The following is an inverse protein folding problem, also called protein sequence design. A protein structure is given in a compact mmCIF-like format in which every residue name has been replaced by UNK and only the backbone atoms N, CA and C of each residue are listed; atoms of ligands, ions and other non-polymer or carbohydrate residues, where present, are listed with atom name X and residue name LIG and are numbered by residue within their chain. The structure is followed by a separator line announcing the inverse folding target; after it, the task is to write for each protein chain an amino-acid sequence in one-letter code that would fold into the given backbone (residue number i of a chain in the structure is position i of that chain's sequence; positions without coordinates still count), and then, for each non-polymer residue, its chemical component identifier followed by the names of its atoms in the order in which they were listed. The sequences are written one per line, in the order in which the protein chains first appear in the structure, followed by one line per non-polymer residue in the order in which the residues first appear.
data_IF_961549995767
#
_entry.id   IF_961549995767
#
_cell.length_a   1.000
_cell.length_b   1.000
_cell.length_c   1.000
_cell.angle_alpha   90.00
_cell.angle_beta   90.00
_cell.angle_gamma   90.00
#
_symmetry.space_group_name_H-M   'P 1'
#
loop_
_entity.id
_entity.type
_entity.pdbx_description
1 polymer ?
#
# COMPACT_ATOMS: atom_id res chain seq x y z
N UNK A 1 5.23 13.28 10.85
CA UNK A 1 4.81 12.77 11.99
C UNK A 1 5.98 12.26 12.66
N UNK A 2 5.77 12.63 13.89
CA UNK A 2 6.84 12.20 14.54
C UNK A 2 6.62 10.93 15.94
N UNK A 3 5.60 10.44 15.71
CA UNK A 3 4.92 9.38 16.51
C UNK A 3 5.56 8.06 16.02
N UNK A 4 5.33 7.59 14.78
CA UNK A 4 5.62 6.67 13.96
C UNK A 4 6.83 5.97 14.17
N UNK A 5 8.04 6.61 14.24
CA UNK A 5 9.69 6.69 14.47
C UNK A 5 9.45 5.71 16.23
N UNK A 6 8.71 6.68 17.06
CA UNK A 6 8.98 6.38 18.39
C UNK A 6 8.30 4.96 18.74
N UNK A 7 6.95 4.89 17.83
CA UNK A 7 6.36 3.21 18.33
C UNK A 7 7.34 2.38 18.11
N UNK A 8 7.71 2.69 16.64
CA UNK A 8 8.34 1.77 15.71
C UNK A 8 9.59 1.18 16.66
N UNK A 9 10.26 2.18 17.08
CA UNK A 9 11.59 1.61 18.20
C UNK A 9 10.94 1.19 19.67
N UNK A 10 9.99 1.39 20.33
CA UNK A 10 8.89 0.66 20.98
C UNK A 10 8.85 -0.78 20.73
N UNK A 11 8.22 -1.21 19.31
CA UNK A 11 7.49 -2.34 19.10
C UNK A 11 8.71 -3.17 18.63
N UNK A 12 9.95 -2.29 18.18
CA UNK A 12 11.67 -3.71 18.02
C UNK A 12 12.11 -3.44 18.98
N UNK A 13 11.78 -2.70 20.45
CA UNK A 13 12.51 -2.87 21.58
C UNK A 13 11.82 -3.74 22.30
N UNK A 14 10.79 -3.89 22.79
CA UNK A 14 9.55 -4.43 23.70
C UNK A 14 8.34 -5.13 22.64
N UNK A 15 8.74 -6.72 22.62
CA UNK A 15 7.55 -7.52 22.17
C UNK A 15 6.67 -7.79 22.89
N UNK A 16 6.15 -6.61 24.09
CA UNK A 16 5.12 -7.04 25.01
C UNK A 16 3.77 -6.86 25.43
N UNK A 17 3.92 -6.25 23.95
CA UNK A 17 1.93 -6.10 23.93
C UNK A 17 1.00 -6.44 23.85
N UNK A 18 1.07 -7.47 25.01
CA UNK A 18 -0.44 -8.50 24.94
C UNK A 18 -1.53 -7.99 24.77
N UNK A 19 -1.63 -6.31 25.20
CA UNK A 19 -3.35 -5.88 25.06
C UNK A 19 -3.91 -5.51 24.02
N UNK A 20 -3.99 -6.01 22.88
CA UNK A 20 -4.57 -5.66 21.18
C UNK A 20 -5.54 -4.73 21.92
N UNK A 21 -5.95 -4.36 22.86
CA UNK A 21 -6.73 -3.44 22.55
C UNK A 21 -6.09 -1.65 22.71
N UNK A 22 -5.24 -1.64 23.18
CA UNK A 22 -4.08 -0.75 23.57
C UNK A 22 -4.12 0.08 21.64
N UNK A 23 -4.16 -0.51 20.47
CA UNK A 23 -3.76 -0.39 19.07
C UNK A 23 -5.06 -0.07 18.78
N UNK A 24 -6.33 -0.37 19.23
CA UNK A 24 -7.03 0.26 19.38
C UNK A 24 -7.17 1.41 19.43
N UNK A 25 -7.49 1.84 20.48
CA UNK A 25 -7.45 3.26 21.16
C UNK A 25 -6.12 4.17 20.55
N UNK A 26 -5.24 3.66 20.63
CA UNK A 26 -3.85 4.38 19.14
C UNK A 26 -4.40 5.03 18.00
N UNK A 27 -5.16 3.92 17.34
CA UNK A 27 -5.32 4.39 15.86
C UNK A 27 -6.82 5.20 16.19
N UNK A 28 -7.68 5.03 16.66
CA UNK A 28 -8.67 5.79 17.04
C UNK A 28 -7.96 7.50 17.41
N UNK A 29 -7.33 7.83 18.49
CA UNK A 29 -6.11 9.04 18.52
C UNK A 29 -5.78 9.37 17.76
N UNK A 30 -5.23 8.72 16.50
CA UNK A 30 -4.67 8.74 15.50
C UNK A 30 -5.42 9.52 14.08
N UNK A 31 -6.92 8.94 14.11
CA UNK A 31 -7.99 8.98 13.23
C UNK A 31 -8.50 10.39 13.50
N UNK A 32 -8.93 10.59 15.19
CA UNK A 32 -9.46 11.78 15.25
C UNK A 32 -8.57 12.75 15.22
N UNK A 33 -7.26 12.97 15.14
CA UNK A 33 -6.43 13.79 14.70
C UNK A 33 -6.17 14.22 13.19
N UNK A 34 -6.16 13.15 12.43
CA UNK A 34 -6.45 13.25 10.78
C UNK A 34 -7.17 13.94 10.32
N UNK A 35 -8.60 13.72 11.21
CA UNK A 35 -10.23 14.31 10.44
C UNK A 35 -10.56 15.95 11.94
N UNK A 36 -9.52 15.69 12.67
CA UNK A 36 -9.36 17.28 13.63
C UNK A 36 -10.98 16.95 14.04
N UNK A 37 -11.17 15.71 14.64
CA UNK A 37 -12.41 15.46 15.33
C UNK A 37 -13.64 15.70 14.67
N UNK A 38 -13.58 15.71 13.31
CA UNK A 38 -14.94 15.57 12.18
C UNK A 38 -14.64 14.17 12.15
N UNK A 39 -16.33 13.41 11.50
CA UNK A 39 -16.56 12.38 11.32
C UNK A 39 -15.69 12.23 10.05
N UNK A 40 -15.04 10.54 9.79
CA UNK A 40 -14.31 10.40 8.89
C UNK A 40 -15.21 9.97 7.32
N UNK A 41 -14.51 11.01 6.12
CA UNK A 41 -14.88 10.64 4.58
C UNK A 41 -14.52 9.67 4.22
N UNK A 42 -13.51 8.95 4.46
CA UNK A 42 -12.99 7.93 3.95
C UNK A 42 -13.08 6.70 4.94
N UNK A 43 -13.27 5.48 4.11
CA UNK A 43 -12.99 4.22 5.44
C UNK A 43 -11.54 4.37 5.26
N UNK A 44 -11.23 4.01 6.84
CA UNK A 44 -10.04 3.57 7.54
C UNK A 44 -8.64 2.72 6.45
N UNK A 45 -9.35 1.27 6.20
CA UNK A 45 -8.44 0.48 5.10
C UNK A 45 -8.36 1.06 3.97
N UNK A 46 -8.94 2.41 3.31
CA UNK A 46 -8.38 2.72 2.61
C UNK A 46 -7.54 3.74 3.44
N UNK A 47 -7.61 4.56 3.79
CA UNK A 47 -6.32 5.30 4.25
C UNK A 47 -5.19 4.73 4.34
N UNK A 48 -5.12 3.32 4.94
CA UNK A 48 -4.25 2.54 5.46
C UNK A 48 -3.28 2.20 4.06
N UNK A 49 -4.17 1.81 3.14
CA UNK A 49 -4.17 1.37 1.66
C UNK A 49 -2.49 2.38 1.21
N UNK A 50 -1.38 1.17 0.34
CA UNK A 50 -0.08 1.68 0.05
C UNK A 50 -0.46 3.13 -1.22
N UNK A 51 0.32 3.88 -1.33
CA UNK A 51 -0.06 5.11 -2.62
C UNK A 51 -0.19 4.53 -3.67
N UNK A 52 0.41 3.56 -4.33
CA UNK A 52 0.48 2.93 -5.80
C UNK A 52 -1.00 2.11 -5.56
N UNK A 53 -1.42 1.70 -4.87
CA UNK A 53 -2.52 1.04 -4.23
C UNK A 53 -4.09 2.17 -4.70
N UNK A 54 -3.35 3.27 -4.58
CA UNK A 54 -4.60 4.50 -4.43
C UNK A 54 -4.58 4.81 -2.59
N UNK A 55 -4.09 4.33 -2.05
CA UNK A 55 -4.35 4.76 -0.33
C UNK A 55 -3.59 5.89 0.26
N UNK A 56 -3.81 6.14 1.14
CA UNK A 56 -2.83 7.87 1.59
C UNK A 56 -1.81 6.88 2.54
N UNK A 57 -1.17 6.07 2.75
CA UNK A 57 -0.42 5.31 3.63
C UNK A 57 -0.81 5.73 5.06
N UNK A 58 -1.61 5.94 5.26
CA UNK A 58 -1.43 6.06 6.43
C UNK A 58 -1.34 4.47 7.58
N UNK A 59 -0.35 5.12 8.25
CA UNK A 59 0.33 3.83 8.97
C UNK A 59 -0.67 3.39 10.38
N UNK A 60 -0.80 2.01 10.08
CA UNK A 60 -1.20 0.65 10.81
C UNK A 60 -0.45 0.83 11.92
N UNK A 61 -0.39 0.78 13.20
CA UNK A 61 -0.24 0.41 14.15
C UNK A 61 0.55 -1.01 14.54
N UNK A 62 -0.78 -1.43 14.17
CA UNK A 62 -0.45 -3.04 14.70
C UNK A 62 -0.24 -3.70 13.69
N UNK A 63 -0.27 -3.44 12.11
CA UNK A 63 0.77 -4.08 11.17
C UNK A 63 2.34 -3.97 11.05
N UNK A 64 2.48 -2.86 11.91
CA UNK A 64 3.83 -2.37 12.34
C UNK A 64 4.45 -3.36 13.37
N UNK A 65 3.43 -3.62 14.31
CA UNK A 65 3.92 -4.06 15.58
C UNK A 65 3.83 -5.84 15.15
N UNK A 66 2.61 -6.36 14.02
CA UNK A 66 3.22 -7.81 13.97
C UNK A 66 4.54 -7.81 12.93
N UNK A 67 4.81 -6.83 12.20
CA UNK A 67 5.80 -6.81 11.43
C UNK A 67 7.35 -6.97 12.16
N UNK A 68 6.98 -6.17 13.39
CA UNK A 68 8.42 -6.16 14.10
C UNK A 68 8.66 -7.32 15.26
N UNK A 69 7.43 -8.04 15.25
CA UNK A 69 7.32 -9.62 15.85
C UNK A 69 7.96 -10.74 14.67
N UNK A 70 7.76 -10.53 13.46
CA UNK A 70 8.68 -10.86 12.61
C UNK A 70 9.99 -11.04 12.09
N UNK A 71 10.20 -10.11 12.31
CA UNK A 71 11.93 -9.47 12.59
C UNK A 71 12.74 -10.31 13.82
N UNK A 72 12.02 -10.34 15.02
CA UNK A 72 12.75 -11.02 16.25
C UNK A 72 12.38 -12.52 15.43
N UNK A 73 10.74 -13.28 15.39
CA UNK A 73 11.30 -14.68 14.59
C UNK A 73 12.35 -15.15 13.90
N UNK A 74 12.73 -14.05 12.88
CA UNK A 74 13.64 -14.47 11.61
C UNK A 74 14.85 -15.09 12.53
N UNK A 75 15.00 -14.80 13.52
CA UNK A 75 16.31 -15.62 14.06
C UNK A 75 15.95 -16.95 14.89
N UNK A 76 14.91 -16.83 14.75
CA UNK A 76 14.33 -18.53 15.84
C UNK A 76 14.10 -19.73 14.36
N UNK A 77 13.55 -18.84 13.15
CA UNK A 77 14.01 -19.84 11.78
C UNK A 77 15.32 -19.75 11.06
N UNK A 78 16.03 -19.16 11.28
CA UNK A 78 17.71 -18.74 10.57
C UNK A 78 18.41 -19.86 11.76
N UNK A 79 17.87 -19.73 12.83
CA UNK A 79 19.28 -20.71 14.11
C UNK A 79 20.45 -20.01 13.96
N UNK A 80 20.94 -18.87 13.46
CA UNK A 80 21.91 -18.08 13.23
C UNK A 80 22.76 -17.69 14.51
N UNK A 81 21.54 -17.25 15.21
CA UNK A 81 22.03 -16.18 16.92
C UNK A 81 22.05 -17.30 17.95
N UNK A 82 23.08 -18.09 18.06
CA UNK A 82 22.56 -19.03 19.48
C UNK A 82 22.85 -18.60 20.50
N UNK A 83 23.46 -17.35 21.06
CA UNK A 83 23.48 -16.48 22.10
C UNK A 83 22.02 -16.13 22.44
N UNK A 84 21.21 -15.37 21.47
CA UNK A 84 19.95 -14.68 21.60
C UNK A 84 19.17 -16.01 21.63
N UNK A 85 19.48 -16.70 21.00
CA UNK A 85 18.50 -18.49 21.41
C UNK A 85 18.31 -19.25 22.09
N UNK A 86 19.34 -18.84 22.87
CA UNK A 86 19.85 -19.45 24.46
C UNK A 86 19.23 -18.61 25.10
N UNK A 87 19.15 -17.80 25.17
CA UNK A 87 18.91 -16.38 26.22
C UNK A 87 17.27 -16.81 25.89
N UNK A 88 16.67 -16.60 25.07
CA UNK A 88 15.52 -16.61 25.12
C UNK A 88 14.72 -17.82 25.56
N UNK A 89 16.07 -18.87 25.03
CA UNK A 89 15.05 -20.49 24.90
C UNK A 89 15.59 -21.50 26.19
N UNK A 90 16.20 -20.14 27.40
CA UNK A 90 16.33 -21.26 28.43
C UNK A 90 15.86 -22.08 29.14
N UNK A 91 14.58 -21.96 29.37
CA UNK A 91 13.53 -22.94 29.86
C UNK A 91 12.90 -23.80 28.68
N UNK A 92 13.08 -24.24 27.54
CA UNK A 92 12.80 -24.61 26.47
C UNK A 92 13.24 -25.97 26.58
N UNK A 93 11.98 -27.41 26.52
CA UNK A 93 12.56 -28.54 26.32
C UNK A 93 13.07 -29.09 25.22
N UNK A 94 12.62 -28.61 24.09
CA UNK A 94 12.85 -28.81 22.50
C UNK A 94 13.49 -27.62 22.03
N UNK A 95 13.96 -27.89 20.42
CA UNK A 95 14.19 -27.24 20.20
C UNK A 95 12.90 -26.13 19.24
N UNK A 96 13.30 -24.47 18.83
CA UNK A 96 12.24 -23.67 18.15
C UNK A 96 11.42 -24.33 17.28
N UNK A 97 12.10 -25.12 16.42
CA UNK A 97 11.08 -25.38 15.09
C UNK A 97 10.02 -26.52 15.43
N UNK A 98 10.43 -27.20 16.70
CA UNK A 98 9.48 -27.84 17.26
C UNK A 98 8.35 -27.15 17.94
N UNK A 99 8.64 -26.11 17.99
CA UNK A 99 7.61 -25.26 19.31
C UNK A 99 6.57 -24.51 18.07
N UNK A 100 7.43 -24.05 16.48
CA UNK A 100 6.72 -23.55 15.39
C UNK A 100 5.85 -24.36 14.50
N UNK A 101 6.10 -25.71 14.22
CA UNK A 101 5.78 -26.15 13.29
C UNK A 101 5.15 -27.82 13.63
N UNK A 102 6.09 -27.94 14.72
CA UNK A 102 5.02 -29.56 15.38
C UNK A 102 3.90 -29.64 16.23
N UNK A 103 3.67 -28.25 16.87
CA UNK A 103 2.72 -27.78 17.95
C UNK A 103 2.52 -28.46 19.27
N UNK A 104 4.19 -28.54 19.79
CA UNK A 104 5.06 -28.84 20.80
C UNK A 104 4.28 -27.70 22.09
N UNK A 105 4.24 -26.76 21.60
CA UNK A 105 3.25 -25.62 22.71
C UNK A 105 2.20 -26.19 23.32
N UNK A 106 1.23 -27.10 22.85
CA UNK A 106 0.56 -27.64 23.25
C UNK A 106 0.68 -28.53 24.16
N UNK A 107 1.91 -29.01 24.37
CA UNK A 107 2.56 -30.27 25.29
C UNK A 107 2.99 -29.67 26.26
N UNK A 108 4.07 -28.81 25.87
CA UNK A 108 4.88 -27.84 27.06
C UNK A 108 4.33 -26.16 27.33
N UNK A 109 3.53 -26.28 28.45
CA UNK A 109 3.28 -24.55 28.82
C UNK A 109 4.24 -23.46 28.88
N UNK A 110 5.31 -24.25 29.33
CA UNK A 110 6.35 -23.47 29.77
C UNK A 110 6.59 -22.11 28.66
N UNK A 111 6.41 -22.75 27.75
CA UNK A 111 6.91 -21.77 26.21
C UNK A 111 5.83 -20.79 26.33
N UNK A 112 4.46 -21.06 26.31
CA UNK A 112 3.70 -19.87 26.28
C UNK A 112 3.56 -18.75 27.87
N UNK A 113 4.19 -19.24 28.61
CA UNK A 113 4.06 -18.79 29.88
C UNK A 113 4.98 -17.30 29.64
N UNK A 114 6.20 -16.96 28.81
CA UNK A 114 6.77 -16.11 28.89
C UNK A 114 6.25 -15.06 27.87
N UNK A 115 6.25 -13.70 28.72
CA UNK A 115 5.52 -12.68 27.67
C UNK A 115 6.05 -12.61 26.46
N UNK A 116 6.77 -12.40 26.22
CA UNK A 116 7.71 -11.76 24.88
C UNK A 116 7.59 -13.50 23.93
N UNK A 117 7.41 -14.66 24.42
CA UNK A 117 7.15 -15.81 23.35
C UNK A 117 5.78 -16.31 23.23
N UNK A 118 5.05 -15.85 23.78
CA UNK A 118 3.27 -16.19 23.71
C UNK A 118 3.09 -14.74 23.21
N UNK A 119 3.79 -13.50 23.07
CA UNK A 119 2.86 -12.40 21.98
C UNK A 119 3.28 -12.89 20.42
N UNK A 120 4.99 -13.24 20.56
CA UNK A 120 5.15 -13.61 19.14
C UNK A 120 4.77 -14.83 18.58
N UNK A 121 4.52 -15.88 19.52
CA UNK A 121 4.07 -16.84 18.55
C UNK A 121 2.60 -16.78 18.31
N UNK A 122 1.39 -15.91 18.94
CA UNK A 122 0.23 -15.37 18.85
C UNK A 122 -0.02 -14.75 17.62
N UNK A 123 1.19 -14.18 16.96
CA UNK A 123 1.48 -13.12 15.94
C UNK A 123 1.63 -14.32 14.70
N UNK A 124 2.91 -15.56 15.19
CA UNK A 124 2.79 -16.27 14.32
C UNK A 124 1.54 -17.34 13.84
N UNK A 125 1.13 -17.76 14.70
CA UNK A 125 -0.16 -18.81 14.38
C UNK A 125 -1.22 -17.97 13.64
N UNK A 126 -1.22 -17.00 13.66
CA UNK A 126 -2.35 -16.20 13.12
C UNK A 126 -2.01 -15.61 11.63
N UNK A 127 -0.56 -15.80 11.14
CA UNK A 127 -0.47 -15.90 9.98
C UNK A 127 0.65 -17.06 9.47
N UNK A 128 0.81 -17.92 10.23
CA UNK A 128 1.28 -19.32 9.62
C UNK A 128 0.49 -20.08 8.15
N UNK A 129 -0.65 -20.35 8.36
CA UNK A 129 -1.51 -20.85 7.17
C UNK A 129 -1.69 -20.03 5.95
N UNK A 130 -1.23 -18.71 6.36
CA UNK A 130 -1.08 -17.47 4.92
C UNK A 130 0.44 -17.64 4.62
N UNK A 131 1.35 -17.75 5.14
CA UNK A 131 2.68 -17.63 4.95
C UNK A 131 3.14 -19.34 4.30
N UNK A 132 2.86 -20.61 5.06
CA UNK A 132 3.68 -21.47 4.93
C UNK A 132 2.23 -22.43 4.71
N UNK A 133 1.56 -22.88 3.48
CA UNK A 133 0.86 -23.99 3.74
C UNK A 133 0.76 -25.23 3.58
N UNK A 134 1.92 -25.57 3.19
CA UNK A 134 2.89 -26.81 3.27
C UNK A 134 4.23 -26.73 4.43
N UNK A 135 4.97 -27.93 4.42
CA UNK A 135 5.96 -27.84 5.08
C UNK A 135 6.79 -26.78 4.22
N UNK A 136 7.68 -26.18 5.20
CA UNK A 136 8.75 -24.87 4.54
C UNK A 136 9.90 -25.75 4.52
N UNK A 137 10.36 -25.45 3.74
CA UNK A 137 12.16 -25.87 3.33
C UNK A 137 13.12 -25.04 4.04
N UNK A 138 12.97 -23.92 5.11
CA UNK A 138 13.87 -23.40 6.01
C UNK A 138 13.98 -24.39 7.56
N UNK A 139 12.76 -25.40 7.50
CA UNK A 139 12.23 -26.47 8.69
C UNK A 139 13.64 -27.43 8.98
N UNK A 140 14.04 -27.59 10.03
CA UNK A 140 15.34 -28.05 10.43
C UNK A 140 14.80 -28.99 11.17
N UNK A 141 14.52 -30.67 10.66
CA UNK A 141 13.91 -31.55 11.42
C UNK A 141 14.68 -32.22 12.59
N UNK A 142 15.76 -31.79 12.45
CA UNK A 142 16.93 -32.51 13.34
C UNK A 142 17.03 -31.75 14.86
N UNK A 143 16.54 -30.15 14.60
CA UNK A 143 16.61 -29.09 15.28
C UNK A 143 15.18 -29.30 16.16
N UNK A 144 14.40 -29.86 15.76
CA UNK A 144 13.16 -30.36 16.19
C UNK A 144 12.85 -31.36 16.98
N UNK A 145 13.38 -32.22 16.51
CA UNK A 145 13.51 -33.69 17.72
C UNK A 145 14.91 -33.27 18.83
N UNK A 146 15.96 -32.02 18.50
CA UNK A 146 16.65 -31.99 19.76
C UNK A 146 15.81 -31.62 21.17
N UNK A 147 16.60 -32.33 22.04
CA UNK A 147 16.25 -31.47 23.56
C UNK A 147 16.91 -30.63 23.61
N UNK A 148 16.59 -29.51 24.21
CA UNK A 148 17.49 -28.06 24.21
C UNK A 148 18.65 -28.26 25.26
N UNK A 149 19.76 -27.90 24.88
CA UNK A 149 21.19 -27.48 25.76
C UNK A 149 21.51 -25.97 25.86
N UNK A 150 22.41 -25.52 26.61
CA UNK A 150 22.85 -24.66 26.29
C UNK A 150 24.14 -24.62 25.59
N UNK A 151 24.50 -23.98 25.14
CA UNK A 151 25.21 -23.86 23.65
C UNK A 151 25.55 -24.76 22.93
N UNK A 152 24.16 -24.59 22.19
CA UNK A 152 23.89 -25.81 20.68
C UNK A 152 24.59 -25.36 20.16
N UNK A 153 25.46 -26.01 19.54
CA UNK A 153 26.22 -25.83 18.03
C UNK A 153 25.78 -25.36 16.86
N UNK A 154 25.43 -24.22 16.56
CA UNK A 154 24.50 -24.11 15.14
C UNK A 154 25.07 -24.78 13.85
N UNK A 155 24.30 -24.35 12.80
CA UNK A 155 24.38 -25.14 11.82
C UNK A 155 23.26 -26.28 11.23
N UNK A 156 22.20 -26.28 11.90
CA UNK A 156 21.42 -27.62 12.03
C UNK A 156 20.73 -27.61 10.06
N UNK A 157 20.74 -28.91 9.66
CA UNK A 157 20.70 -28.87 8.37
C UNK A 157 18.86 -28.83 8.09
N UNK A 158 18.73 -27.79 7.26
CA UNK A 158 17.61 -27.73 6.50
C UNK A 158 16.92 -28.42 5.56
N UNK A 159 15.40 -28.29 5.57
CA UNK A 159 15.23 -29.28 4.46
C UNK A 159 15.54 -28.72 3.06
N UNK A 160 15.81 -27.57 3.11
CA UNK A 160 16.08 -26.87 1.38
C UNK A 160 17.50 -27.96 0.86
N UNK A 161 18.22 -28.28 2.36
CA UNK A 161 19.71 -29.10 1.62
C UNK A 161 19.50 -30.39 1.94
N UNK A 162 18.79 -31.21 2.46
CA UNK A 162 18.18 -32.57 2.80
C UNK A 162 17.58 -32.96 1.75
N UNK A 163 16.75 -32.39 0.94
CA UNK A 163 16.00 -33.41 0.52
C UNK A 163 16.33 -32.97 -1.02
N UNK A 164 16.40 -33.62 -2.29
CA UNK A 164 16.50 -33.95 -3.89
C UNK A 164 15.04 -33.95 -4.25
N UNK A 165 14.75 -33.25 -5.50
CA UNK A 165 13.73 -33.45 -6.30
C UNK A 165 14.18 -34.56 -7.55
N UNK A 166 13.15 -35.73 -6.92
CA UNK A 166 13.50 -36.85 -8.09
C UNK A 166 12.61 -36.55 -8.89
N UNK A 167 11.93 -36.14 -9.92
CA UNK A 167 10.72 -35.79 -11.04
C UNK A 167 9.83 -34.97 -9.98
N UNK A 168 8.76 -35.40 -9.76
CA UNK A 168 7.47 -34.96 -9.69
C UNK A 168 7.53 -35.33 -7.65
N UNK A 169 8.19 -36.35 -7.14
CA UNK A 169 8.48 -36.90 -5.79
C UNK A 169 9.73 -36.11 -5.08
N UNK A 170 9.51 -35.28 -4.33
CA UNK A 170 10.95 -35.08 -2.93
C UNK A 170 11.33 -36.61 -2.56
N UNK A 171 12.76 -36.76 -2.20
CA UNK A 171 12.98 -37.82 -2.15
C UNK A 171 14.22 -37.48 -1.04
N UNK A 172 14.58 -37.73 0.50
CA UNK A 172 16.02 -37.54 1.29
C UNK A 172 17.02 -38.11 0.15
N UNK A 173 18.16 -37.29 0.88
CA UNK A 173 19.27 -37.20 0.23
C UNK A 173 19.57 -38.93 0.92
N UNK A 174 20.61 -39.56 0.41
CA UNK A 174 21.60 -40.74 0.63
C UNK A 174 22.00 -40.09 1.50
N UNK A 175 22.93 -41.33 2.70
CA UNK A 175 23.23 -41.12 3.92
C UNK A 175 24.66 -40.62 4.00
N UNK A 176 25.19 -40.83 2.80
CA UNK A 176 26.62 -40.79 2.27
C UNK A 176 26.95 -39.07 1.64
N UNK A 177 25.80 -38.46 0.91
CA UNK A 177 25.63 -37.22 0.75
C UNK A 177 25.60 -36.29 1.85
N UNK A 178 25.21 -36.81 3.30
CA UNK A 178 24.60 -35.90 4.27
C UNK A 178 25.43 -36.42 5.59
N UNK A 179 26.68 -37.20 4.89
CA UNK A 179 27.70 -37.29 6.03
C UNK A 179 28.21 -35.64 6.84
N UNK A 180 28.26 -34.96 6.16
CA UNK A 180 28.58 -33.52 6.68
C UNK A 180 28.05 -33.20 7.81
N UNK A 181 26.57 -33.07 7.40
CA UNK A 181 25.59 -32.56 7.64
C UNK A 181 24.68 -33.27 8.99
N UNK A 182 24.58 -35.18 8.79
CA UNK A 182 24.12 -35.72 9.97
C UNK A 182 25.25 -36.48 10.58
N UNK A 183 25.22 -36.14 12.13
CA UNK A 183 26.30 -36.86 12.58
C UNK A 183 26.16 -38.64 12.57
N UNK A 184 25.34 -39.24 12.99
CA UNK A 184 24.82 -40.53 13.19
C UNK A 184 23.55 -41.08 12.05
N UNK A 185 23.97 -42.13 12.16
CA UNK A 185 22.43 -43.30 11.00
C UNK A 185 21.56 -43.28 12.22
N UNK A 186 21.46 -43.55 13.54
CA UNK A 186 20.00 -42.99 13.94
C UNK A 186 19.55 -41.74 13.95
N UNK A 187 20.78 -40.58 13.91
CA UNK A 187 20.13 -39.09 13.21
C UNK A 187 19.06 -39.48 12.24
N UNK A 188 19.61 -39.90 10.85
CA UNK A 188 19.29 -40.08 9.60
C UNK A 188 18.02 -40.35 9.81
N UNK A 189 17.64 -41.81 10.67
CA UNK A 189 16.65 -42.43 10.59
C UNK A 189 15.61 -41.40 11.03
N UNK A 190 15.85 -40.71 12.15
CA UNK A 190 15.03 -39.57 13.21
C UNK A 190 14.29 -38.69 12.24
N UNK A 191 15.13 -38.68 11.12
CA UNK A 191 14.75 -37.60 9.82
C UNK A 191 14.15 -38.23 8.69
N UNK A 192 14.10 -39.37 8.35
CA UNK A 192 13.26 -39.93 8.11
C UNK A 192 11.96 -40.22 8.15
N UNK A 193 12.10 -40.94 8.92
CA UNK A 193 10.37 -40.70 10.30
C UNK A 193 9.91 -39.45 10.15
N UNK A 194 10.54 -38.16 10.05
CA UNK A 194 9.98 -36.95 10.66
C UNK A 194 9.09 -36.61 8.61
N UNK A 195 10.35 -36.70 7.89
CA UNK A 195 10.44 -36.43 6.10
C UNK A 195 8.84 -37.71 5.67
N UNK A 196 8.39 -38.73 6.74
CA UNK A 196 7.67 -40.01 6.05
C UNK A 196 6.30 -38.88 6.69
N UNK A 197 6.14 -38.34 7.63
CA UNK A 197 4.94 -37.55 8.42
C UNK A 197 4.86 -36.70 7.77
N UNK A 198 6.00 -35.36 7.14
CA UNK A 198 6.13 -34.33 6.37
C UNK A 198 5.55 -34.73 4.88
N UNK A 199 5.89 -35.56 4.51
CA UNK A 199 5.40 -36.10 3.12
C UNK A 199 3.79 -36.25 2.74
N UNK A 200 3.38 -36.50 3.94
CA UNK A 200 2.02 -36.43 3.94
C UNK A 200 1.11 -34.99 3.95
N UNK A 201 1.84 -34.10 4.48
CA UNK A 201 1.50 -32.66 4.12
C UNK A 201 1.67 -31.72 2.88
N UNK A 202 2.87 -32.19 2.71
CA UNK A 202 3.27 -32.53 1.07
C UNK A 202 4.10 -31.16 1.38
N UNK A 203 5.59 -31.14 0.32
CA UNK A 203 5.96 -30.06 0.22
C UNK A 203 6.37 -29.07 -0.21
N UNK A 204 6.79 -27.57 -0.06
CA UNK A 204 6.55 -26.95 -0.81
C UNK A 204 7.42 -26.41 -1.85
N UNK A 205 7.58 -26.31 -2.97
CA UNK A 205 8.25 -26.92 -4.15
C UNK A 205 8.70 -25.01 -4.34
N UNK A 206 8.39 -24.12 -4.32
CA UNK A 206 8.79 -22.81 -4.52
C UNK A 206 9.36 -22.16 -3.36
N UNK A 207 10.12 -20.86 -3.48
CA UNK A 207 10.76 -20.39 -2.22
C UNK A 207 9.21 -19.71 -1.62
N UNK A 208 9.00 -19.75 -0.10
CA UNK A 208 7.83 -18.85 0.13
C UNK A 208 7.72 -18.02 0.60
N UNK A 209 6.94 -17.27 0.56
CA UNK A 209 6.80 -15.74 0.39
C UNK A 209 7.75 -15.19 1.92
N UNK A 210 7.46 -15.88 3.05
CA UNK A 210 8.03 -15.01 4.51
C UNK A 210 9.97 -15.91 3.62
N UNK A 211 10.00 -16.77 3.16
CA UNK A 211 11.79 -16.98 2.88
C UNK A 211 12.13 -15.62 1.28
N UNK A 212 11.37 -15.39 0.93
CA UNK A 212 12.07 -14.29 0.05
C UNK A 212 12.18 -13.15 0.52
N UNK A 213 10.95 -12.28 1.55
CA UNK A 213 10.86 -11.40 2.15
C UNK A 213 11.13 -11.28 3.58
N UNK A 214 11.36 -11.99 3.65
CA UNK A 214 12.05 -11.95 5.51
C UNK A 214 13.63 -13.10 6.28
N UNK A 215 13.55 -13.76 5.09
CA UNK A 215 14.68 -14.95 5.14
C UNK A 215 16.13 -14.54 4.50
N UNK A 216 15.78 -14.22 3.18
CA UNK A 216 16.71 -14.28 2.49
C UNK A 216 17.58 -12.69 2.35
N UNK A 217 16.59 -11.28 2.48
CA UNK A 217 17.11 -9.86 2.92
C UNK A 217 17.77 -9.68 3.96
N UNK A 218 18.92 -8.95 3.81
CA UNK A 218 19.98 -8.54 4.90
C UNK A 218 19.15 -6.76 5.10
N UNK A 219 18.49 -6.69 4.06
CA UNK A 219 17.85 -5.03 4.54
C UNK A 219 16.56 -4.48 4.62
N UNK A 220 16.01 -3.98 5.20
CA UNK A 220 14.55 -3.13 5.09
C UNK A 220 13.30 -4.21 5.52
N UNK A 221 13.74 -5.08 6.26
CA UNK A 221 12.97 -6.33 6.63
C UNK A 221 11.31 -6.18 7.42
N UNK A 222 11.93 -5.00 8.27
CA UNK A 222 10.65 -4.54 8.67
C UNK A 222 9.46 -4.06 7.48
N UNK A 223 9.60 -2.70 6.75
CA UNK A 223 9.39 -2.60 5.63
C UNK A 223 9.17 -3.86 4.82
N UNK A 224 9.72 -4.85 4.49
CA UNK A 224 9.69 -5.76 3.49
C UNK A 224 7.81 -6.75 4.17
N UNK A 225 8.14 -7.12 5.13
CA UNK A 225 7.03 -7.26 6.07
C UNK A 225 5.79 -6.56 6.31
N UNK A 226 6.24 -5.68 6.58
CA UNK A 226 5.05 -4.27 6.41
C UNK A 226 3.84 -4.28 5.47
N UNK A 227 5.14 -4.59 4.25
CA UNK A 227 4.35 -4.34 2.76
C UNK A 227 3.37 -5.45 2.50
N UNK A 228 3.97 -6.84 2.82
CA UNK A 228 3.47 -8.33 2.61
C UNK A 228 2.07 -8.08 3.54
N UNK A 229 2.11 -7.67 4.56
CA UNK A 229 1.47 -7.81 5.52
C UNK A 229 -0.12 -6.86 4.97
N UNK A 230 0.23 -5.67 4.79
CA UNK A 230 -0.46 -4.73 4.39
C UNK A 230 -1.10 -5.46 3.13
N UNK A 231 -0.50 -5.86 2.25
CA UNK A 231 -1.44 -6.42 0.91
C UNK A 231 -2.41 -7.51 1.32
N UNK A 232 -2.12 -8.50 2.29
CA UNK A 232 -3.02 -9.33 2.86
C UNK A 232 -4.41 -8.77 3.31
N UNK A 233 -4.02 -7.45 4.28
CA UNK A 233 -5.21 -6.59 4.86
C UNK A 233 -6.04 -6.14 3.94
N UNK A 234 -5.43 -5.58 2.64
CA UNK A 234 -6.27 -4.48 2.04
C UNK A 234 -6.73 -5.81 0.44
N UNK A 235 -6.18 -6.71 0.29
CA UNK A 235 -6.75 -8.00 -0.68
C UNK A 235 -8.16 -8.15 -0.93
N UNK A 236 -8.94 -7.84 0.34
CA UNK A 236 -10.31 -7.87 0.20
C UNK A 236 -11.12 -6.40 -0.59
N UNK A 237 -10.45 -5.47 -0.57
CA UNK A 237 -10.80 -4.10 -1.29
C UNK A 237 -10.15 -3.88 -2.53
N UNK A 238 -9.44 -4.90 -3.15
CA UNK A 238 -9.05 -4.31 -4.37
C UNK A 238 -9.97 -4.34 -5.25
N UNK A 239 -10.22 -3.39 -6.24
CA UNK A 239 -11.30 -2.92 -7.32
C UNK A 239 -12.53 -1.58 -6.19
N UNK A 240 -12.15 -1.05 -5.28
CA UNK A 240 -12.35 0.27 -4.83
C UNK A 240 -13.85 0.45 -5.08
N UNK A 241 -14.68 0.12 -4.11
CA UNK A 241 -15.76 0.93 -4.36
C UNK A 241 -16.24 2.45 -4.75
N UNK A 242 -14.83 3.10 -5.00
CA UNK A 242 -14.82 4.16 -5.73
C UNK A 242 -14.75 4.35 -7.07
N UNK A 243 -14.19 3.07 -7.48
CA UNK A 243 -14.45 2.81 -9.32
C UNK A 243 -15.52 2.22 -9.94
N UNK A 244 -15.84 1.25 -9.21
CA UNK A 244 -17.81 0.71 -9.74
C UNK A 244 -18.55 2.18 -9.30
N UNK A 245 -18.65 3.08 -8.49
CA UNK A 245 -19.28 4.15 -8.71
C UNK A 245 -18.98 5.09 -9.77
N UNK A 246 -17.70 4.96 -10.35
CA UNK A 246 -17.54 6.08 -10.96
C UNK A 246 -17.47 5.94 -12.59
N UNK A 247 -17.30 4.01 -12.59
CA UNK A 247 -18.11 3.29 -14.11
C UNK A 247 -19.49 3.73 -13.79
N UNK A 248 -20.01 3.65 -12.84
CA UNK A 248 -21.79 3.69 -12.62
C UNK A 248 -21.95 5.55 -13.34
N UNK A 249 -21.33 6.00 -12.95
CA UNK A 249 -21.93 7.58 -13.54
C UNK A 249 -21.53 7.71 -14.67
N UNK A 250 -19.97 7.33 -15.34
CA UNK A 250 -19.40 7.39 -16.53
C UNK A 250 -20.53 6.92 -17.57
N UNK A 251 -21.43 5.83 -17.12
CA UNK A 251 -22.06 4.70 -18.16
C UNK A 251 -21.32 4.10 -18.41
N UNK A 252 -20.03 3.62 -18.51
CA UNK A 252 -18.96 2.52 -19.14
C UNK A 252 -18.07 2.33 -18.08
N UNK A 253 -17.51 0.92 -18.45
CA UNK A 253 -16.51 0.23 -17.27
C UNK A 253 -15.13 1.05 -17.53
N UNK A 254 -14.16 1.42 -16.95
CA UNK A 254 -13.00 1.93 -16.49
C UNK A 254 -12.30 0.95 -16.43
N UNK A 255 -10.90 0.39 -17.17
CA UNK A 255 -10.28 -0.24 -17.88
C UNK A 255 -8.75 -0.24 -16.80
N UNK A 256 -9.42 -1.51 -15.49
CA UNK A 256 -8.70 -1.40 -14.87
C UNK A 256 -6.99 -1.01 -14.61
N UNK A 257 -6.38 -1.67 -15.56
CA UNK A 257 -4.50 -1.17 -15.75
C UNK A 257 -4.56 0.53 -15.71
N UNK A 258 -5.58 1.26 -16.53
CA UNK A 258 -5.56 2.57 -16.75
C UNK A 258 -6.14 3.70 -15.35
N UNK A 259 -6.51 2.56 -14.21
CA UNK A 259 -6.92 2.84 -13.17
C UNK A 259 -5.46 2.85 -12.51
N UNK A 260 -4.55 1.66 -12.68
CA UNK A 260 -3.43 1.53 -11.48
C UNK A 260 -2.53 2.50 -12.04
N UNK A 261 -2.26 2.61 -13.34
CA UNK A 261 -1.53 3.41 -13.91
C UNK A 261 -1.74 5.17 -13.37
N UNK A 262 -3.00 5.34 -13.75
CA UNK A 262 -3.09 6.65 -12.32
C UNK A 262 -2.36 6.71 -10.89
N UNK A 263 -2.38 6.06 -10.84
CA UNK A 263 -1.67 5.61 -9.27
C UNK A 263 -0.04 5.78 -9.14
N UNK A 264 0.04 5.07 -10.44
CA UNK A 264 1.90 4.59 -10.29
C UNK A 264 2.27 6.19 -11.01
N UNK A 265 1.92 6.24 -12.15
CA UNK A 265 2.14 7.49 -13.21
C UNK A 265 1.32 9.11 -13.20
N UNK A 266 0.37 8.95 -12.83
CA UNK A 266 -0.59 9.66 -13.01
C UNK A 266 -0.35 11.20 -11.74
N UNK A 267 -0.18 10.15 -10.57
CA UNK A 267 -0.12 11.03 -9.50
C UNK A 267 1.66 11.66 -9.44
N UNK A 268 2.10 10.87 -10.15
CA UNK A 268 4.15 11.97 -10.11
C UNK A 268 3.81 12.82 -10.80
N UNK A 269 3.08 13.63 -11.65
CA UNK A 269 3.59 15.14 -12.40
C UNK A 269 3.43 15.93 -11.36
N UNK A 270 3.63 16.25 -10.23
CA UNK A 270 3.60 17.23 -9.42
C UNK A 270 4.31 16.21 -8.24
N UNK A 271 5.49 17.33 -7.37
CA UNK A 271 6.03 17.37 -5.92
C UNK A 271 4.95 17.46 -5.16
N UNK A 272 4.09 18.73 -5.15
CA UNK A 272 2.64 19.65 -4.53
C UNK A 272 2.07 18.57 -3.78
N UNK A 273 1.92 18.30 -3.10
CA UNK A 273 0.98 18.09 -1.90
C UNK A 273 -0.70 18.20 -1.82
N UNK A 274 -0.91 19.00 -2.09
CA UNK A 274 -1.93 20.14 -2.35
C UNK A 274 -3.18 19.56 -3.70
N UNK A 275 -1.65 19.29 -4.74
CA UNK A 275 -2.32 19.27 -5.89
C UNK A 275 -2.83 17.76 -6.25
N UNK A 276 -1.72 16.66 -5.89
CA UNK A 276 -2.41 15.45 -5.35
C UNK A 276 -3.77 15.27 -4.50
N UNK A 277 -3.92 16.09 -3.24
CA UNK A 277 -4.81 16.10 -2.74
C UNK A 277 -6.20 16.20 -3.48
N UNK A 278 -6.22 16.82 -4.50
CA UNK A 278 -7.53 17.10 -5.21
C UNK A 278 -7.81 15.97 -5.90
N UNK A 279 -6.82 15.31 -6.64
CA UNK A 279 -6.95 14.44 -7.16
C UNK A 279 -7.21 12.91 -6.61
N UNK A 280 -6.93 12.76 -5.16
CA UNK A 280 -7.48 11.93 -4.15
C UNK A 280 -9.13 12.32 -3.91
N UNK A 281 -9.30 13.59 -3.75
CA UNK A 281 -10.43 14.21 -2.94
C UNK A 281 -11.45 13.70 -4.40
N UNK A 282 -11.43 13.62 -5.18
CA UNK A 282 -11.88 13.92 -6.71
C UNK A 282 -12.10 12.74 -6.85
N UNK A 283 -11.21 11.11 -6.78
CA UNK A 283 -11.42 9.84 -6.55
C UNK A 283 -12.19 9.30 -5.65
N UNK A 284 -11.81 9.73 -4.23
CA UNK A 284 -12.78 8.89 -3.59
C UNK A 284 -14.06 10.26 -3.35
N UNK A 285 -14.56 11.02 -3.94
CA UNK A 285 -15.81 11.57 -3.93
C UNK A 285 -15.84 12.69 -2.09
N UNK A 286 -15.11 12.96 -2.28
CA UNK A 286 -14.53 13.42 -0.83
C UNK A 286 -15.86 14.61 -0.58
N UNK A 287 -16.35 15.50 -1.91
CA UNK A 287 -17.06 16.95 -1.52
C UNK A 287 -18.53 16.22 -0.87
N UNK A 288 -19.25 17.05 -0.24
CA UNK A 288 -19.88 17.13 -0.13
C UNK A 288 -21.08 17.64 -0.91
N UNK A 289 -22.22 16.58 -1.36
CA UNK A 289 -23.52 16.82 -2.36
C UNK A 289 -24.61 17.34 -1.90
N UNK A 290 -25.39 18.06 -2.31
CA UNK A 290 -26.96 18.46 -1.96
C UNK A 290 -27.65 17.15 -1.61
N UNK A 291 -27.33 16.36 -2.79
CA UNK A 291 -28.01 14.91 -2.04
C UNK A 291 -27.82 14.24 -1.26
N UNK A 292 -26.36 14.33 -0.96
CA UNK A 292 -26.17 13.50 0.31
C UNK A 292 -26.14 14.59 1.54
N UNK A 293 -26.41 15.77 1.52
CA UNK A 293 -26.66 16.67 3.04
C UNK A 293 -28.36 16.68 3.09
N UNK A 294 -28.95 16.42 2.18
CA UNK A 294 -30.53 16.05 2.26
C UNK A 294 -30.47 15.02 2.98
N UNK A 295 -29.45 13.87 2.50
CA UNK A 295 -29.70 12.38 3.48
C UNK A 295 -29.19 12.44 4.69
N UNK A 296 -28.70 13.40 5.13
CA UNK A 296 -27.75 13.24 6.19
C UNK A 296 -28.10 14.36 7.62
N UNK A 297 -28.86 15.73 6.81
CA UNK A 297 -30.05 17.05 7.35
C UNK A 297 -31.48 16.13 7.24
N UNK A 298 -32.11 15.01 6.58
CA UNK A 298 -33.51 15.04 6.20
C UNK A 298 -34.12 16.09 5.59
N UNK A 299 -33.33 17.25 4.98
CA UNK A 299 -33.58 17.98 4.12
C UNK A 299 -34.51 17.64 2.78
N UNK A 300 -35.36 18.73 2.25
CA UNK A 300 -36.22 18.19 1.00
C UNK A 300 -35.77 18.82 -0.15
N UNK A 301 -35.06 19.84 0.59
CA UNK A 301 -34.01 20.50 -1.17
C UNK A 301 -33.21 19.65 -1.54
N UNK A 302 -32.91 18.69 -2.53
CA UNK A 302 -31.82 18.16 -2.88
C UNK A 302 -31.44 18.85 -4.64
N UNK A 303 -31.54 19.66 -4.51
CA UNK A 303 -31.23 20.49 -5.61
C UNK A 303 -30.11 20.81 -6.02
N UNK A 304 -29.56 20.62 -7.27
CA UNK A 304 -27.96 21.67 -7.21
C UNK A 304 -27.91 22.88 -7.30
N UNK A 305 -26.62 23.64 -6.06
CA UNK A 305 -26.62 24.58 -5.92
C UNK A 305 -26.23 25.80 -7.30
N UNK A 306 -25.93 24.98 -8.49
CA UNK A 306 -25.24 25.81 -9.36
C UNK A 306 -26.61 25.95 -10.25
N UNK A 307 -27.41 24.86 -10.94
CA UNK A 307 -28.52 25.53 -12.12
C UNK A 307 -29.96 25.19 -11.37
N UNK A 308 -30.12 24.99 -10.06
CA UNK A 308 -31.56 24.57 -9.03
C UNK A 308 -32.69 24.31 -9.70
N UNK A 309 -32.53 23.03 -10.74
CA UNK A 309 -33.61 22.56 -11.64
C UNK A 309 -33.54 21.39 -11.50
N UNK A 310 -31.95 20.20 -11.75
CA UNK A 310 -31.84 18.75 -10.98
C UNK A 310 -31.12 18.18 -9.88
N UNK A 311 -31.02 17.35 -9.52
CA UNK A 311 -30.72 16.60 -8.37
C UNK A 311 -29.45 17.06 -8.80
N UNK A 312 -28.76 17.83 -7.21
CA UNK A 312 -27.33 17.88 -7.28
C UNK A 312 -26.82 16.48 -6.81
N UNK A 313 -26.08 15.72 -7.54
CA UNK A 313 -25.28 14.26 -7.78
C UNK A 313 -24.00 14.47 -7.59
N UNK A 314 -23.20 13.83 -7.33
CA UNK A 314 -21.76 14.40 -7.64
C UNK A 314 -21.25 14.60 -8.85
N UNK A 315 -21.75 13.76 -9.61
CA UNK A 315 -21.22 13.64 -11.28
C UNK A 315 -21.84 14.58 -11.80
N UNK A 316 -23.36 15.24 -11.40
CA UNK A 316 -23.91 16.31 -12.39
C UNK A 316 -23.41 17.58 -11.77
N UNK A 317 -23.11 18.30 -10.26
CA UNK A 317 -22.02 19.05 -9.64
C UNK A 317 -20.61 19.26 -10.73
N UNK A 318 -20.22 18.59 -11.17
CA UNK A 318 -18.72 18.17 -11.99
C UNK A 318 -18.73 18.17 -13.42
N UNK A 319 -19.84 18.07 -13.99
CA UNK A 319 -20.10 17.02 -15.02
C UNK A 319 -21.12 17.80 -16.24
N UNK A 320 -22.12 17.25 -15.64
CA UNK A 320 -23.63 17.29 -16.39
C UNK A 320 -24.50 18.38 -16.52
N UNK A 321 -23.96 19.49 -15.38
CA UNK A 321 -24.77 20.42 -15.00
C UNK A 321 -24.55 21.95 -15.80
N UNK A 322 -25.72 22.14 -16.91
CA UNK A 322 -25.18 23.17 -18.35
C UNK A 322 -23.95 24.08 -17.77
N UNK A 323 -24.42 25.00 -16.80
CA UNK A 323 -23.11 25.66 -15.94
C UNK A 323 -21.99 25.41 -16.09
N UNK A 324 -21.67 24.33 -15.08
CA UNK A 324 -20.40 23.43 -15.30
C UNK A 324 -20.06 22.82 -16.57
N UNK A 325 -20.91 22.52 -17.89
CA UNK A 325 -20.47 22.16 -18.62
C UNK A 325 -19.62 23.00 -20.01
N UNK A 326 -20.63 24.38 -19.86
CA UNK A 326 -19.91 25.86 -19.87
C UNK A 326 -18.45 26.33 -19.90
N UNK A 327 -18.74 25.89 -18.58
CA UNK A 327 -17.28 26.60 -17.90
C UNK A 327 -16.13 25.52 -18.64
N UNK A 328 -16.39 23.89 -18.70
CA UNK A 328 -15.33 23.00 -18.91
C UNK A 328 -15.73 23.25 -20.55
N UNK A 329 -16.00 23.79 -21.23
CA UNK A 329 -15.99 24.01 -22.86
C UNK A 329 -15.22 25.16 -23.12
N UNK A 330 -15.26 26.05 -22.24
CA UNK A 330 -13.96 27.54 -22.48
C UNK A 330 -12.76 26.65 -22.15
N UNK A 331 -12.39 25.80 -21.24
CA UNK A 331 -11.19 25.25 -21.35
C UNK A 331 -10.79 24.05 -21.93
N UNK A 332 -12.10 23.43 -22.41
CA UNK A 332 -11.53 22.49 -23.64
C UNK A 332 -11.16 23.18 -24.91
N UNK A 333 -11.84 24.59 -25.33
CA UNK A 333 -11.71 24.85 -26.04
C UNK A 333 -9.99 26.32 -26.30
N UNK A 334 -9.96 25.98 -24.99
CA UNK A 334 -8.81 26.97 -24.44
C UNK A 334 -7.04 25.86 -24.19
N UNK A 335 -7.61 24.61 -23.90
CA UNK A 335 -6.00 23.21 -24.46
C UNK A 335 -6.26 23.44 -25.66
N UNK A 336 -7.23 23.24 -26.44
CA UNK A 336 -7.35 23.16 -28.34
C UNK A 336 -6.77 24.18 -28.48
N UNK A 337 -6.66 25.22 -28.24
CA UNK A 337 -5.51 26.39 -28.65
C UNK A 337 -4.45 26.18 -28.57
N UNK A 338 -4.55 26.10 -27.19
CA UNK A 338 -2.67 26.12 -26.78
C UNK A 338 -1.84 24.34 -27.54
N UNK A 339 -2.51 23.25 -27.76
CA UNK A 339 -2.47 22.03 -28.04
C UNK A 339 -2.35 22.01 -29.66
N UNK A 340 -3.07 23.18 -30.64
CA UNK A 340 -3.68 22.70 -31.77
C UNK A 340 -3.81 21.73 -32.60
N UNK A 341 -4.61 20.62 -31.08
CA UNK A 341 -5.45 19.66 -31.74
C UNK A 341 -6.18 19.15 -31.17
N UNK A 342 -7.29 18.50 -31.90
CA UNK A 342 -8.45 18.27 -31.11
C UNK A 342 -8.29 16.81 -30.68
N UNK A 343 -9.02 16.50 -29.94
CA UNK A 343 -9.14 15.72 -28.43
C UNK A 343 -10.48 15.28 -28.13
N UNK A 344 -11.13 13.92 -27.67
CA UNK A 344 -12.67 14.01 -27.06
C UNK A 344 -12.53 14.63 -25.70
N UNK A 345 -13.32 15.19 -25.74
CA UNK A 345 -14.07 15.51 -24.07
C UNK A 345 -14.24 14.36 -23.39
N UNK A 346 -13.44 13.45 -23.14
CA UNK A 346 -13.57 12.54 -21.79
C UNK A 346 -14.36 12.64 -20.42
N UNK A 347 -14.93 12.68 -19.92
CA UNK A 347 -15.25 12.84 -18.10
C UNK A 347 -14.09 12.27 -17.27
N UNK A 348 -13.43 11.20 -17.73
CA UNK A 348 -12.33 10.34 -16.92
C UNK A 348 -11.03 11.24 -16.89
N UNK A 349 -10.80 11.97 -18.08
CA UNK A 349 -9.26 12.49 -18.30
C UNK A 349 -9.63 14.31 -17.90
N UNK A 350 -10.82 14.39 -17.52
CA UNK A 350 -11.29 15.57 -17.04
C UNK A 350 -11.63 15.82 -15.78
N UNK A 351 -11.57 14.98 -15.21
CA UNK A 351 -12.25 14.84 -13.75
C UNK A 351 -11.32 13.80 -13.01
N UNK A 352 -10.81 12.73 -13.97
CA UNK A 352 -9.90 11.43 -12.65
C UNK A 352 -8.34 11.68 -13.21
N UNK A 353 -8.20 12.56 -14.33
CA UNK A 353 -6.88 12.90 -14.76
C UNK A 353 -6.27 11.29 -15.33
N UNK A 354 -7.36 10.17 -16.05
CA UNK A 354 -7.14 9.43 -16.87
C UNK A 354 -6.69 9.58 -18.41
N UNK A 355 -5.46 9.66 -18.60
CA UNK A 355 -5.34 10.65 -19.72
C UNK A 355 -4.98 9.37 -21.07
N UNK A 356 -5.84 9.08 -21.67
CA UNK A 356 -5.71 7.93 -22.69
C UNK A 356 -4.63 8.12 -24.18
N UNK A 357 -4.34 6.93 -24.45
CA UNK A 357 -3.39 7.49 -25.79
C UNK A 357 -3.56 8.63 -26.62
N UNK A 358 -4.65 8.97 -26.54
CA UNK A 358 -4.65 10.44 -27.71
C UNK A 358 -4.34 11.68 -27.18
N UNK A 359 -3.91 11.75 -26.31
CA UNK A 359 -2.89 13.06 -25.36
C UNK A 359 -1.55 12.47 -25.53
N UNK A 360 -0.92 13.08 -26.46
CA UNK A 360 0.57 12.95 -26.88
C UNK A 360 1.46 13.21 -25.23
N UNK A 361 2.24 12.05 -25.26
CA UNK A 361 3.08 12.05 -23.65
C UNK A 361 3.63 13.23 -23.31
N UNK A 362 4.45 13.84 -24.34
CA UNK A 362 4.69 15.45 -23.73
C UNK A 362 3.25 16.39 -23.40
N UNK A 363 2.46 16.40 -23.28
CA UNK A 363 1.45 17.19 -22.85
C UNK A 363 0.47 16.94 -22.32
N UNK A 364 1.10 15.47 -21.40
CA UNK A 364 -0.15 14.72 -20.85
C UNK A 364 -0.10 15.48 -19.37
N UNK A 365 1.19 15.95 -18.74
CA UNK A 365 1.88 16.86 -17.83
C UNK A 365 1.37 18.28 -17.45
N UNK A 366 1.07 19.20 -18.37
CA UNK A 366 0.80 20.41 -18.64
C UNK A 366 -0.83 19.90 -18.54
N UNK A 367 -1.33 19.51 -19.23
CA UNK A 367 -2.70 18.54 -19.36
C UNK A 367 -3.81 18.37 -17.34
N UNK A 368 -2.92 17.41 -16.79
CA UNK A 368 -2.92 17.66 -15.75
C UNK A 368 -2.76 18.81 -14.94
N UNK A 369 -1.79 19.31 -14.69
CA UNK A 369 -2.12 20.91 -14.20
C UNK A 369 -2.89 21.65 -14.53
N UNK A 370 -3.87 22.09 -15.61
CA UNK A 370 -4.75 22.53 -16.53
C UNK A 370 -6.01 21.64 -16.05
N UNK A 371 -6.15 20.99 -15.72
CA UNK A 371 -7.72 19.89 -15.33
C UNK A 371 -7.53 20.32 -13.97
N UNK A 372 -6.39 19.62 -13.51
CA UNK A 372 -6.43 19.88 -11.68
C UNK A 372 -6.34 21.79 -11.53
N UNK A 373 -6.06 22.89 -12.04
CA UNK A 373 -6.37 23.70 -11.91
C UNK A 373 -8.14 24.43 -11.87
N UNK A 374 -8.43 24.22 -13.21
CA UNK A 374 -10.21 24.05 -13.29
C UNK A 374 -11.19 23.23 -11.88
N UNK A 375 -10.28 22.38 -11.71
CA UNK A 375 -11.06 21.28 -10.34
C UNK A 375 -10.95 22.00 -8.85
N UNK A 376 -10.32 22.70 -8.48
CA UNK A 376 -9.64 23.67 -7.71
C UNK A 376 -10.51 25.08 -7.36
N UNK A 377 -10.60 25.45 -8.47
CA UNK A 377 -11.23 26.47 -8.76
C UNK A 377 -13.03 26.12 -8.61
N UNK A 378 -13.55 25.24 -9.36
CA UNK A 378 -14.64 24.47 -9.15
C UNK A 378 -15.00 24.32 -7.55
N UNK A 379 -13.69 23.63 -6.93
CA UNK A 379 -13.99 23.28 -5.76
C UNK A 379 -14.22 24.73 -4.50
N UNK A 380 -13.60 25.89 -5.19
CA UNK A 380 -13.46 27.06 -4.22
C UNK A 380 -15.03 27.68 -3.96
N UNK A 381 -15.71 27.65 -5.41
CA UNK A 381 -16.73 28.02 -5.36
C UNK A 381 -17.71 26.91 -5.41
N UNK A 382 -17.81 25.76 -4.39
CA UNK A 382 -18.42 24.37 -4.59
C UNK A 382 -19.85 24.90 -4.21
N UNK A 383 -20.17 26.11 -3.04
CA UNK A 383 -21.65 25.96 -2.59
C UNK A 383 -21.90 27.43 -3.39
N UNK A 384 -21.09 28.01 -3.79
CA UNK A 384 -21.20 29.51 -4.32
C UNK A 384 -22.31 28.84 -6.01
N UNK A 385 -23.34 29.75 -6.36
CA UNK A 385 -24.11 29.85 -7.21
C UNK A 385 -22.59 30.26 -8.68
N UNK A 386 -22.04 30.89 -8.48
CA UNK A 386 -20.62 31.68 -9.60
C UNK A 386 -20.19 30.43 -9.84
N UNK A 387 -19.80 30.74 -10.69
CA UNK A 387 -18.80 30.14 -11.58
C UNK A 387 -17.65 30.71 -11.63
N UNK A 388 -16.45 30.28 -11.60
CA UNK A 388 -15.38 30.69 -12.16
C UNK A 388 -14.83 31.43 -13.32
N UNK A 389 -14.47 32.71 -13.50
CA UNK A 389 -13.69 33.09 -14.81
C UNK A 389 -12.69 32.45 -15.03
N UNK A 390 -12.31 32.36 -16.61
CA UNK A 390 -11.09 32.50 -17.03
C UNK A 390 -9.80 32.84 -17.19
N UNK A 391 -10.07 34.29 -16.26
CA UNK A 391 -9.16 35.01 -15.58
C UNK A 391 -7.66 34.35 -14.51
N UNK A 392 -8.97 34.24 -13.71
CA UNK A 392 -8.60 32.96 -12.40
C UNK A 392 -8.10 31.87 -12.93
N UNK A 393 -8.24 31.09 -13.66
CA UNK A 393 -8.31 29.92 -14.10
C UNK A 393 -6.82 29.92 -14.53
N UNK A 394 -6.22 31.50 -15.79
CA UNK A 394 -5.15 31.45 -16.29
C UNK A 394 -4.21 32.00 -15.01
N UNK A 395 -4.60 32.84 -14.25
CA UNK A 395 -3.92 33.07 -12.86
C UNK A 395 -3.19 31.96 -12.21
N UNK A 396 -4.45 31.00 -11.81
CA UNK A 396 -3.92 29.94 -11.30
C UNK A 396 -2.92 28.92 -11.70
N UNK A 397 -2.80 29.03 -13.35
CA UNK A 397 -2.09 28.09 -13.93
C UNK A 397 -0.63 28.85 -13.73
N UNK A 398 -0.74 30.02 -13.87
CA UNK A 398 0.72 30.78 -13.72
C UNK A 398 1.36 30.51 -12.54
N UNK A 399 0.30 30.24 -10.72
CA UNK A 399 1.17 29.49 -9.92
C UNK A 399 1.70 28.36 -10.05
N UNK A 400 0.65 27.88 -11.12
CA UNK A 400 1.37 26.13 -11.05
C UNK A 400 2.68 26.36 -12.39
N UNK A 401 2.75 26.78 -12.91
CA UNK A 401 4.15 26.63 -13.79
C UNK A 401 5.54 27.10 -12.51
N UNK A 402 5.35 27.57 -11.80
CA UNK A 402 6.19 28.43 -10.65
C UNK A 402 6.54 26.80 -10.24
N UNK A 403 5.39 26.04 -9.38
CA UNK A 403 5.12 25.18 -8.57
C UNK A 403 5.63 23.93 -9.55
N UNK A 404 5.17 23.93 -11.18
CA UNK A 404 6.11 22.88 -11.71
C UNK A 404 7.54 22.91 -11.96
N UNK A 405 7.89 23.89 -11.67
CA UNK A 405 9.58 24.08 -11.91
C UNK A 405 10.01 23.74 -10.50
N UNK A 406 9.75 24.15 -9.53
CA UNK A 406 9.93 23.54 -8.19
C UNK A 406 9.88 22.10 -8.61
N UNK A 407 8.87 21.30 -8.99
CA UNK A 407 8.74 19.82 -8.66
C UNK A 407 9.85 19.75 -9.20
N UNK A 408 10.45 20.30 -10.29
CA UNK A 408 11.74 19.81 -11.44
C UNK A 408 13.24 19.84 -10.75
N UNK A 409 13.07 20.62 -10.02
CA UNK A 409 14.28 20.92 -8.82
C UNK A 409 14.18 19.90 -7.90
N UNK A 410 13.26 19.88 -7.06
CA UNK A 410 13.02 18.64 -6.22
C UNK A 410 13.40 17.14 -6.50
N UNK A 411 13.07 17.06 -8.35
CA UNK A 411 13.29 14.93 -8.52
C UNK A 411 14.50 15.31 -8.95
N UNK A 412 15.36 16.26 -9.31
CA UNK A 412 16.57 16.30 -10.63
C UNK A 412 15.91 15.93 -11.65
N UNK A 413 14.75 16.58 -12.23
CA UNK A 413 14.21 16.07 -13.23
C UNK A 413 14.72 17.37 -14.05
N UNK A 414 15.81 17.06 -15.01
CA UNK A 414 16.36 18.52 -16.11
C UNK A 414 15.40 19.52 -15.91
N UNK A 415 15.76 20.68 -16.23
CA UNK A 415 15.24 22.17 -16.56
C UNK A 415 14.47 22.01 -17.43
N UNK A 416 15.65 21.37 -18.82
CA UNK A 416 14.86 21.15 -19.85
C UNK A 416 13.67 20.61 -20.13
N UNK A 417 13.14 19.50 -19.31
CA UNK A 417 12.00 18.46 -19.08
C UNK A 417 10.73 19.50 -18.54
N UNK A 418 10.94 20.42 -17.89
CA UNK A 418 9.91 21.40 -17.48
C UNK A 418 9.23 22.32 -18.04
N UNK A 419 10.50 23.09 -18.90
CA UNK A 419 10.71 23.94 -20.31
C UNK A 419 9.84 23.12 -21.28
N UNK A 420 9.90 22.26 -21.59
CA UNK A 420 9.66 21.55 -22.70
C UNK A 420 8.01 20.93 -22.33
N UNK A 421 7.43 20.73 -20.94
CA UNK A 421 6.05 20.09 -21.10
C UNK A 421 5.56 21.50 -20.59
N UNK A 422 5.95 22.66 -21.03
CA UNK A 422 5.05 24.24 -20.76
C UNK A 422 5.18 24.75 -21.60
N UNK A 423 6.52 24.88 -22.97
CA UNK A 423 6.58 25.51 -24.24
C UNK A 423 5.56 25.97 -24.87
N UNK A 424 5.10 24.98 -24.65
CA UNK A 424 3.32 25.43 -26.05
C UNK A 424 2.37 26.20 -25.12
N UNK A 425 2.38 26.75 -24.20
CA UNK A 425 1.26 27.06 -23.53
C UNK A 425 2.39 28.76 -22.92
N UNK A 426 3.60 28.62 -22.58
CA UNK A 426 4.46 29.74 -22.83
C UNK A 426 4.21 30.64 -24.38
N UNK A 427 4.57 29.76 -25.17
CA UNK A 427 4.27 30.39 -26.22
C UNK A 427 3.00 31.00 -26.84
N UNK A 428 2.05 30.37 -26.08
CA UNK A 428 0.75 30.98 -26.58
C UNK A 428 0.46 32.24 -25.62
N UNK A 429 1.24 32.30 -24.79
CA UNK A 429 1.36 33.61 -23.62
C UNK A 429 1.70 34.65 -23.86
N UNK A 430 2.96 34.36 -24.62
CA UNK A 430 3.63 35.35 -25.75
C UNK A 430 2.82 36.21 -26.89
N UNK A 431 2.35 35.05 -27.74
CA UNK A 431 1.86 35.52 -28.50
C UNK A 431 0.09 35.95 -28.60
N UNK A 432 -0.40 35.68 -27.14
CA UNK A 432 -1.95 36.30 -26.86
C UNK A 432 -2.02 37.51 -26.23
N UNK A 433 -1.11 37.60 -25.38
CA UNK A 433 -0.65 38.49 -24.12
C UNK A 433 0.18 39.40 -24.01
N UNK A 434 1.10 39.34 -24.94
CA UNK A 434 2.28 40.17 -24.61
C UNK A 434 3.39 40.03 -23.59
N UNK A 435 3.14 39.34 -23.12
CA UNK A 435 3.77 39.30 -21.95
C UNK A 435 5.51 38.73 -21.90
N UNK A 436 6.09 39.73 -22.01
CA UNK A 436 7.66 39.47 -22.51
C UNK A 436 8.00 39.82 -21.06
N UNK A 437 9.03 38.15 -20.81
CA UNK A 437 9.48 38.01 -19.55
C UNK A 437 8.64 37.54 -18.41
N UNK A 438 8.74 35.68 -18.69
CA UNK A 438 8.62 34.99 -17.57
C UNK A 438 10.16 33.71 -18.08
#
# INVERSE_FOLDING_TARGET
MNVLPKMLFLFQTLQIVDRVECFGKWQKDITKFVWQGKKPRIKLKILTDAKERGGFALPDLRLYYEAASFCWMRDWFLLENTDVLDLEGFNNAFGWHAYLWYDKVKVHKLFKNHIVRKALFNVWIKYKDLLENKTPRWLSPMEAKASKRLNMEGGWAKYCEIIERVGDNWRLQSLEKLKDKVRDWLHYVQIQETFKKDKKIGFQVEKSKLETELLEPKTKLLSRMYNLLLKWNTQDEIVKSAMIKWAQDIGYNIIFEDWERLWTTGMKFTACSALKENIMKMIYRWYMTPVKLAKIYHLSDNKCWKCKEAEGTFFHLWWTCPRVKAFWEMIYNKLKKVFKYTFHKKPEAFLLGIVGQRVLKKDRTFFLYATTAARILIAKYWKAQELPTLEEWHTQLMDYMELAEMTGRIRDLGEEAVEEDWKKFKDYLQKHYKLYEC
#
